data_IF_138134178936
#
_entry.id   IF_138134178936
#
_cell.length_a   1.000
_cell.length_b   1.000
_cell.length_c   1.000
_cell.angle_alpha   90.00
_cell.angle_beta   90.00
_cell.angle_gamma   90.00
#
_symmetry.space_group_name_H-M   'P 1'
#
loop_
_entity.id
_entity.type
_entity.pdbx_description
1 polymer ?
#
# COMPACT_ATOMS: atom_id res chain seq x y z
N UNK A 1 -7.12 32.61 0.12
CA UNK A 1 -7.23 31.12 0.50
C UNK A 1 -6.83 30.15 -0.56
N UNK A 2 -5.57 29.71 -0.47
CA UNK A 2 -4.80 28.24 -1.16
C UNK A 2 -5.81 27.29 -1.23
N UNK A 3 -6.28 27.10 -2.65
CA UNK A 3 -7.11 26.08 -3.15
C UNK A 3 -6.93 24.74 -2.61
N UNK A 4 -8.09 24.30 -2.25
CA UNK A 4 -8.17 22.80 -2.05
C UNK A 4 -7.65 22.22 -3.20
N UNK A 5 -7.20 23.09 -4.36
CA UNK A 5 -5.94 22.03 -5.41
C UNK A 5 -4.40 22.00 -4.88
N UNK A 6 -4.53 23.13 -4.32
CA UNK A 6 -2.61 23.39 -3.70
C UNK A 6 -2.68 22.46 -2.58
N UNK A 7 -3.54 22.18 -1.82
CA UNK A 7 -2.84 20.75 -0.98
C UNK A 7 -3.00 19.39 -1.21
N UNK A 8 -4.29 19.27 -2.15
CA UNK A 8 -4.01 17.95 -3.10
C UNK A 8 -2.99 17.91 -4.22
N UNK A 9 -2.32 19.22 -4.79
CA UNK A 9 -1.39 18.78 -5.36
C UNK A 9 -0.02 18.43 -4.60
N UNK A 10 -0.12 19.28 -3.15
CA UNK A 10 1.42 19.01 -2.18
C UNK A 10 1.47 17.60 -2.04
N UNK A 11 0.37 17.23 -1.65
CA UNK A 11 0.23 15.63 -1.62
C UNK A 11 0.65 14.29 -2.40
N UNK A 12 0.07 14.97 -3.73
CA UNK A 12 0.05 13.96 -5.05
C UNK A 12 1.78 14.23 -5.82
N UNK A 13 1.97 15.27 -5.49
CA UNK A 13 3.70 15.28 -5.92
C UNK A 13 4.71 14.65 -5.22
N UNK A 14 4.36 14.27 -4.03
CA UNK A 14 5.46 13.21 -3.27
C UNK A 14 5.26 11.92 -3.69
N UNK A 15 3.94 11.52 -4.68
CA UNK A 15 4.00 10.04 -4.58
C UNK A 15 4.50 9.96 -5.96
N UNK A 16 4.98 10.55 -7.02
CA UNK A 16 5.60 9.89 -8.15
C UNK A 16 6.62 9.33 -8.23
N UNK A 17 7.58 9.69 -7.32
CA UNK A 17 8.30 8.78 -7.10
C UNK A 17 7.95 7.66 -6.17
N UNK A 18 7.13 7.29 -5.36
CA UNK A 18 7.52 6.61 -4.84
C UNK A 18 6.20 5.23 -5.75
N UNK A 19 5.48 5.56 -6.34
CA UNK A 19 5.10 4.81 -7.48
C UNK A 19 5.86 4.23 -8.55
N UNK A 20 7.52 4.61 -8.36
CA UNK A 20 8.55 4.28 -9.06
C UNK A 20 9.05 3.00 -8.48
N UNK A 21 9.22 2.99 -7.75
CA UNK A 21 9.80 1.82 -7.01
C UNK A 21 8.92 0.84 -6.77
N UNK A 22 7.71 1.01 -5.77
CA UNK A 22 6.73 -0.03 -5.75
C UNK A 22 6.16 -0.92 -6.88
N UNK A 23 5.90 -0.51 -7.66
CA UNK A 23 5.04 -1.43 -8.64
C UNK A 23 5.87 -1.86 -10.08
N UNK A 24 7.18 -1.40 -10.32
CA UNK A 24 7.80 -1.57 -11.04
C UNK A 24 8.55 -2.83 -11.31
N UNK A 25 8.96 -3.56 -10.11
CA UNK A 25 9.59 -4.85 -9.64
C UNK A 25 9.37 -5.75 -10.57
N UNK A 26 8.48 -6.03 -11.30
CA UNK A 26 8.24 -6.91 -11.77
C UNK A 26 8.76 -6.91 -13.63
N UNK A 27 8.71 -6.23 -13.95
CA UNK A 27 9.45 -5.58 -15.24
C UNK A 27 11.02 -6.18 -15.29
N UNK A 28 12.14 -5.93 -13.89
CA UNK A 28 13.13 -6.59 -14.12
C UNK A 28 13.76 -7.98 -13.62
N UNK A 29 12.44 -9.01 -13.41
CA UNK A 29 12.40 -10.17 -12.84
C UNK A 29 12.99 -11.27 -14.10
N UNK A 30 12.64 -11.02 -15.57
CA UNK A 30 12.87 -11.61 -16.11
C UNK A 30 14.39 -11.35 -16.92
N UNK A 31 14.59 -9.88 -16.80
CA UNK A 31 15.66 -9.46 -17.66
C UNK A 31 17.33 -9.55 -16.50
N UNK A 32 16.73 -9.56 -15.53
CA UNK A 32 18.13 -9.75 -14.37
C UNK A 32 18.31 -11.01 -14.22
N UNK A 33 17.76 -12.03 -13.66
CA UNK A 33 17.39 -13.19 -13.50
C UNK A 33 18.27 -14.21 -14.59
N UNK A 34 18.23 -13.48 -16.31
CA UNK A 34 18.24 -14.19 -17.39
C UNK A 34 19.73 -13.30 -17.39
N UNK A 35 19.98 -12.42 -17.36
CA UNK A 35 21.61 -12.45 -17.33
C UNK A 35 22.38 -12.82 -16.40
N UNK A 36 21.99 -12.71 -15.50
CA UNK A 36 22.75 -13.47 -13.80
C UNK A 36 22.88 -14.61 -14.02
N UNK A 37 21.84 -15.46 -14.80
CA UNK A 37 22.13 -16.85 -14.80
C UNK A 37 21.26 -17.62 -13.89
N UNK A 38 20.61 -16.85 -13.27
CA UNK A 38 19.63 -17.28 -11.70
C UNK A 38 18.61 -18.04 -11.97
N UNK A 39 17.54 -18.48 -11.39
CA UNK A 39 15.94 -18.70 -10.93
C UNK A 39 15.51 -17.43 -10.90
N UNK A 40 14.89 -16.82 -11.52
CA UNK A 40 13.55 -16.21 -10.92
C UNK A 40 13.33 -15.63 -9.40
N UNK A 41 12.91 -17.36 -9.12
CA UNK A 41 12.62 -17.12 -7.46
C UNK A 41 13.68 -16.54 -6.75
N UNK A 42 14.75 -16.78 -6.84
CA UNK A 42 16.16 -16.23 -6.49
C UNK A 42 15.81 -14.06 -6.65
N UNK A 43 15.85 -14.35 -7.83
CA UNK A 43 15.72 -12.72 -7.98
C UNK A 43 14.20 -11.99 -6.83
N UNK A 44 12.82 -12.84 -6.87
CA UNK A 44 12.02 -12.33 -6.21
C UNK A 44 12.26 -12.50 -4.74
N UNK A 45 12.76 -13.03 -4.38
CA UNK A 45 13.33 -13.06 -3.04
C UNK A 45 13.95 -11.93 -2.49
N UNK A 46 14.93 -10.75 -3.67
CA UNK A 46 15.30 -9.46 -3.04
C UNK A 46 14.01 -8.54 -2.86
N UNK A 47 12.93 -8.93 -3.86
CA UNK A 47 11.82 -7.97 -3.42
C UNK A 47 10.92 -8.64 -1.77
N UNK A 48 10.66 -9.81 -2.02
CA UNK A 48 10.41 -10.13 -0.17
C UNK A 48 11.42 -9.44 0.89
N UNK A 49 12.45 -9.41 0.71
CA UNK A 49 13.80 -9.17 1.39
C UNK A 49 13.24 -7.75 1.64
N UNK A 50 12.84 -6.77 0.58
CA UNK A 50 12.39 -5.53 0.32
C UNK A 50 11.09 -5.06 1.56
N UNK A 51 10.40 -5.95 1.29
CA UNK A 51 9.01 -5.88 2.04
C UNK A 51 9.15 -6.38 3.43
N UNK A 52 10.49 -7.40 4.03
CA UNK A 52 10.19 -7.77 4.88
C UNK A 52 11.22 -6.97 5.86
N UNK A 53 12.22 -6.26 5.49
CA UNK A 53 13.12 -5.27 6.04
C UNK A 53 11.98 -3.93 6.46
N UNK A 54 10.92 -3.48 5.21
CA UNK A 54 10.86 -2.68 5.31
C UNK A 54 9.63 -3.01 6.70
N UNK A 55 8.78 -4.08 6.76
CA UNK A 55 8.80 -4.35 8.14
C UNK A 55 8.95 -4.16 9.37
N UNK A 56 10.10 -4.46 9.27
CA UNK A 56 11.25 -4.91 10.56
C UNK A 56 11.06 -3.24 10.56
N UNK A 57 11.41 -2.29 10.10
CA UNK A 57 12.05 -0.84 10.12
C UNK A 57 11.06 -0.08 10.07
N UNK A 58 9.67 -0.43 9.96
CA UNK A 58 8.45 0.45 10.12
C UNK A 58 8.35 1.20 11.69
N UNK A 59 8.12 0.57 12.46
CA UNK A 59 8.06 1.12 13.61
C UNK A 59 9.40 1.96 14.22
N UNK A 60 10.44 1.64 14.06
CA UNK A 60 11.81 2.78 13.88
C UNK A 60 11.28 4.42 13.07
N UNK A 61 11.14 3.69 11.93
CA UNK A 61 10.87 4.86 10.46
C UNK A 61 9.69 5.57 11.21
N UNK A 62 8.35 5.05 12.01
CA UNK A 62 7.27 5.71 12.60
C UNK A 62 7.63 6.85 13.97
N UNK A 63 8.84 6.07 14.47
CA UNK A 63 9.39 6.71 15.43
C UNK A 63 9.66 8.46 15.16
N UNK A 64 10.68 8.30 14.55
CA UNK A 64 11.60 9.22 13.47
C UNK A 64 10.72 9.73 12.62
N UNK A 65 9.42 9.50 11.96
CA UNK A 65 8.88 10.67 11.59
C UNK A 65 7.67 11.30 12.42
N UNK A 66 7.80 10.41 13.69
CA UNK A 66 7.08 11.95 14.98
C UNK A 66 8.01 12.72 15.42
N UNK A 67 9.04 12.15 15.82
CA UNK A 67 10.48 13.53 16.61
C UNK A 67 10.53 14.01 15.70
N UNK A 68 11.02 13.48 14.69
CA UNK A 68 11.73 14.61 13.39
C UNK A 68 11.29 15.43 12.40
N UNK A 69 11.44 16.50 11.93
CA UNK A 69 10.83 17.15 10.19
C UNK A 69 11.29 15.85 9.46
N UNK A 70 9.89 16.22 9.61
CA UNK A 70 9.14 15.19 7.98
C UNK A 70 10.10 15.51 6.82
N UNK A 71 10.41 16.40 6.30
CA UNK A 71 11.27 16.55 5.22
C UNK A 71 12.38 16.09 5.71
N UNK A 72 13.52 15.72 6.13
CA UNK A 72 14.84 15.28 6.91
C UNK A 72 14.49 13.80 6.67
N UNK A 73 14.24 13.60 7.45
CA UNK A 73 13.47 12.01 7.34
C UNK A 73 12.86 11.46 5.69
N UNK A 74 12.39 11.99 5.32
CA UNK A 74 11.93 11.64 3.99
C UNK A 74 12.99 11.41 3.11
N UNK A 75 13.77 12.76 2.98
CA UNK A 75 14.28 12.90 2.03
C UNK A 75 15.63 12.03 2.44
N UNK A 76 16.06 11.68 3.47
CA UNK A 76 16.94 10.77 3.90
C UNK A 76 16.42 9.48 3.33
N UNK A 77 15.30 8.68 3.52
CA UNK A 77 14.42 7.68 2.95
C UNK A 77 14.71 7.59 1.10
N UNK A 78 14.71 8.98 0.40
CA UNK A 78 14.40 8.92 -0.73
C UNK A 78 16.19 8.84 -1.50
N UNK A 79 16.95 9.35 -0.73
CA UNK A 79 18.38 8.77 -0.96
C UNK A 79 18.71 7.20 -0.77
N UNK A 80 18.41 6.92 0.59
CA UNK A 80 18.20 5.15 0.72
C UNK A 80 17.79 3.93 -0.37
N UNK A 81 16.87 4.77 -1.07
CA UNK A 81 15.59 3.94 -2.07
C UNK A 81 16.44 4.15 -3.56
N UNK A 82 17.34 5.47 -3.25
CA UNK A 82 17.86 5.88 -4.96
C UNK A 82 19.18 5.38 -4.82
N UNK A 83 20.08 4.87 -3.89
CA UNK A 83 20.90 4.48 -3.71
C UNK A 83 21.28 3.02 -3.78
N UNK A 84 19.90 2.72 -3.33
CA UNK A 84 19.85 1.10 -3.28
C UNK A 84 19.49 0.39 -4.71
N UNK A 85 18.90 1.57 -5.89
CA UNK A 85 18.60 1.60 -6.94
C UNK A 85 19.87 1.41 -7.65
N UNK A 86 20.65 2.71 -7.31
CA UNK A 86 21.93 3.01 -8.50
C UNK A 86 22.91 2.00 -8.13
N UNK A 87 22.85 1.16 -6.88
CA UNK A 87 23.75 -0.26 -6.70
C UNK A 87 23.65 -1.29 -7.44
N UNK A 88 22.22 -1.69 -7.46
CA UNK A 88 21.80 -2.83 -8.25
C UNK A 88 22.08 -2.67 -9.91
N UNK A 89 22.58 -1.61 -10.23
CA UNK A 89 22.81 -1.18 -11.42
C UNK A 89 24.41 -1.63 -12.15
N UNK A 90 25.46 -2.11 -10.72
CA UNK A 90 26.59 -2.46 -10.76
C UNK A 90 26.69 -4.01 -10.41
N UNK A 91 25.59 -4.66 -9.72
CA UNK A 91 25.89 -6.06 -9.02
C UNK A 91 25.69 -6.92 -10.48
N UNK A 92 26.62 -8.08 -10.40
CA UNK A 92 27.03 -8.84 -11.00
C UNK A 92 26.91 -10.75 -10.50
N UNK A 93 26.22 -10.34 -9.20
CA UNK A 93 25.83 -11.53 -7.96
C UNK A 93 24.55 -11.20 -7.41
N UNK A 94 23.81 -12.20 -7.64
CA UNK A 94 22.21 -12.20 -6.44
C UNK A 94 22.43 -11.71 -5.45
N UNK A 95 23.56 -12.05 -4.44
CA UNK A 95 23.40 -11.77 -3.41
C UNK A 95 23.94 -10.08 -3.21
N UNK A 96 24.59 -9.90 -3.83
CA UNK A 96 24.59 -8.19 -3.75
C UNK A 96 23.56 -7.76 -3.73
N UNK A 97 22.17 -7.67 -4.59
CA UNK A 97 20.97 -7.51 -4.58
C UNK A 97 20.52 -7.41 -3.48
N UNK A 98 20.73 -8.72 -2.65
CA UNK A 98 19.92 -8.45 -1.34
C UNK A 98 20.58 -7.43 -0.33
N UNK A 99 21.90 -6.97 -0.29
CA UNK A 99 22.17 -5.48 0.70
C UNK A 99 21.22 -4.72 -0.04
N UNK A 100 21.40 -4.28 -1.57
CA UNK A 100 20.33 -3.00 -1.96
C UNK A 100 18.85 -3.10 -1.57
N UNK A 101 18.12 -4.25 -1.58
CA UNK A 101 17.01 -4.35 -1.00
C UNK A 101 17.12 -4.47 0.22
N UNK A 102 17.77 -4.78 1.53
CA UNK A 102 18.31 -3.89 2.92
C UNK A 102 17.98 -2.83 2.44
N UNK A 103 18.36 -1.51 2.14
CA UNK A 103 18.79 -0.84 2.04
C UNK A 103 17.53 -0.03 1.37
N UNK A 104 17.07 -0.52 0.20
CA UNK A 104 15.40 0.12 -0.18
C UNK A 104 14.82 -0.12 0.64
N UNK A 105 14.63 -1.60 1.28
CA UNK A 105 13.43 -1.82 2.60
C UNK A 105 13.23 -0.87 3.62
N UNK A 106 14.52 -0.06 4.03
CA UNK A 106 14.46 0.83 4.93
C UNK A 106 13.98 1.86 4.37
N UNK A 107 14.21 2.84 3.24
CA UNK A 107 13.85 3.75 2.86
C UNK A 107 12.25 3.54 2.11
N UNK A 108 11.90 2.59 1.24
CA UNK A 108 10.82 2.50 1.08
C UNK A 108 9.41 2.43 1.72
N UNK A 109 9.66 2.10 3.64
CA UNK A 109 8.71 1.98 4.42
C UNK A 109 8.18 3.56 4.68
N UNK A 110 9.16 4.04 5.09
CA UNK A 110 8.79 5.38 5.49
C UNK A 110 7.96 6.44 4.06
N UNK A 111 8.69 6.30 2.94
CA UNK A 111 7.53 7.19 2.18
C UNK A 111 6.32 6.54 1.28
N UNK A 112 6.43 5.01 1.46
CA UNK A 112 4.73 4.60 0.63
C UNK A 112 3.52 4.24 1.73
N UNK A 113 4.25 3.50 3.15
CA UNK A 113 3.54 2.71 4.28
C UNK A 113 3.72 3.96 5.03
N UNK A 114 4.03 5.08 5.45
CA UNK A 114 3.83 5.73 6.91
C UNK A 114 4.08 7.51 6.21
N UNK A 115 4.95 8.19 4.95
CA UNK A 115 4.44 9.04 4.74
C UNK A 115 2.97 10.04 4.50
N UNK A 116 2.36 9.13 3.70
CA UNK A 116 1.02 9.07 2.75
C UNK A 116 -0.18 9.04 4.20
N UNK A 117 -0.25 8.34 4.93
CA UNK A 117 -1.43 8.75 6.01
C UNK A 117 -0.87 9.30 7.02
N UNK A 118 0.66 9.75 7.31
CA UNK A 118 1.19 10.81 8.52
C UNK A 118 0.95 12.28 7.65
N UNK A 119 0.98 12.71 6.44
CA UNK A 119 0.98 13.66 6.21
C UNK A 119 -0.80 14.21 6.22
N UNK A 120 -1.14 13.14 5.66
CA UNK A 120 -2.74 13.22 5.47
C UNK A 120 -3.65 13.96 6.80
N UNK A 121 -2.97 12.64 8.05
CA UNK A 121 -3.51 13.22 8.98
C UNK A 121 -3.10 14.46 10.02
N UNK A 122 -2.08 15.07 9.13
CA UNK A 122 -1.25 16.05 10.07
C UNK A 122 -2.88 17.15 9.15
N UNK A 123 -2.38 17.32 8.22
CA UNK A 123 -2.69 18.47 7.18
C UNK A 123 -4.30 18.28 6.65
N UNK A 124 -5.30 17.51 6.88
CA UNK A 124 -6.89 17.42 6.91
C UNK A 124 -7.32 16.41 7.97
N UNK A 125 -8.55 17.46 8.61
CA UNK A 125 -9.12 17.19 9.48
C UNK A 125 -10.90 16.61 9.04
N UNK A 126 -10.80 16.79 8.44
CA UNK A 126 -12.13 16.47 7.17
C UNK A 126 -11.86 15.44 5.92
N UNK A 127 -12.65 14.45 5.08
CA UNK A 127 -12.33 14.29 4.24
C UNK A 127 -11.14 13.23 4.41
N UNK A 128 -10.77 12.98 5.06
CA UNK A 128 -8.84 12.08 5.19
C UNK A 128 -8.80 11.12 3.83
N UNK A 129 -10.09 10.39 4.57
CA UNK A 129 -9.97 8.48 3.45
C UNK A 129 -9.90 9.06 2.48
N UNK A 130 -10.82 10.02 1.72
CA UNK A 130 -11.19 10.39 0.41
C UNK A 130 -9.53 10.99 0.18
N UNK A 131 -8.89 11.97 0.49
CA UNK A 131 -7.60 12.14 0.02
C UNK A 131 -6.19 11.23 0.22
N UNK A 132 -6.78 10.10 0.70
CA UNK A 132 -5.81 9.20 1.18
C UNK A 132 -6.22 8.24 -0.21
N UNK A 133 -7.08 7.85 -0.78
CA UNK A 133 -7.19 7.06 -1.45
C UNK A 133 -7.07 7.98 -2.69
N UNK A 134 -6.99 8.87 -2.93
CA UNK A 134 -6.40 9.75 -4.05
C UNK A 134 -5.49 9.47 -4.10
N UNK A 135 -4.48 9.57 -2.98
CA UNK A 135 -2.82 9.49 -3.30
C UNK A 135 -2.48 8.05 -3.27
N UNK A 136 -3.46 6.71 -2.57
CA UNK A 136 -2.90 5.64 -2.88
C UNK A 136 -3.49 5.67 -4.60
N UNK A 137 -4.24 6.25 -5.38
CA UNK A 137 -4.27 5.56 -6.50
C UNK A 137 -3.26 6.14 -7.29
N UNK A 138 -3.14 7.90 -7.60
CA UNK A 138 -1.84 7.68 -7.89
C UNK A 138 -0.24 6.56 -7.97
N UNK A 139 -0.40 5.80 -7.35
CA UNK A 139 1.08 5.01 -7.12
C UNK A 139 0.29 3.96 -8.11
N UNK A 140 -1.15 3.52 -8.19
CA UNK A 140 -1.37 2.77 -9.44
C UNK A 140 -0.96 3.34 -10.79
N UNK A 141 -1.03 4.71 -11.12
CA UNK A 141 -0.84 5.08 -12.44
C UNK A 141 0.48 5.22 -12.78
N UNK A 142 0.84 5.79 -11.81
CA UNK A 142 2.61 5.72 -11.84
C UNK A 142 2.91 4.55 -12.15
N UNK A 143 2.43 3.43 -11.46
CA UNK A 143 3.30 2.05 -11.99
C UNK A 143 2.62 1.99 -12.97
N UNK A 144 1.71 1.98 -13.73
CA UNK A 144 1.05 1.81 -15.30
C UNK A 144 2.41 2.54 -16.25
N UNK A 145 2.49 3.83 -15.82
CA UNK A 145 3.11 4.93 -16.55
C UNK A 145 4.97 4.39 -16.38
N UNK A 146 5.54 4.27 -15.23
CA UNK A 146 6.80 3.79 -15.13
C UNK A 146 7.29 2.30 -15.71
N UNK A 147 6.36 1.21 -15.48
CA UNK A 147 6.50 0.23 -16.41
C UNK A 147 6.62 0.03 -17.86
N UNK A 148 5.57 0.86 -18.28
CA UNK A 148 5.69 1.14 -19.76
C UNK A 148 7.32 1.91 -20.00
N UNK A 149 7.90 2.61 -19.42
CA UNK A 149 9.00 3.51 -20.12
C UNK A 149 10.30 2.88 -19.33
N UNK A 150 10.15 1.90 -18.26
CA UNK A 150 11.27 0.83 -17.88
C UNK A 150 11.45 -0.30 -18.37
N UNK A 151 10.04 -0.52 -19.18
CA UNK A 151 10.50 -1.66 -20.41
C UNK A 151 10.90 -1.43 -21.66
N UNK A 152 10.33 -0.18 -22.29
CA UNK A 152 11.44 0.28 -23.26
C UNK A 152 12.56 0.96 -22.96
N UNK A 153 13.16 1.40 -21.86
CA UNK A 153 14.42 1.75 -21.26
C UNK A 153 15.29 0.57 -21.65
N UNK A 154 14.37 -0.75 -20.38
CA UNK A 154 15.03 -2.03 -20.77
C UNK A 154 15.68 -3.04 -22.15
N UNK A 155 14.21 -2.50 -22.90
CA UNK A 155 14.64 -3.27 -24.28
C UNK A 155 15.64 -2.16 -25.09
N UNK A 156 15.34 -1.01 -25.17
CA UNK A 156 16.55 0.16 -25.99
C UNK A 156 17.74 -0.16 -25.53
N UNK A 157 18.38 -0.46 -24.03
CA UNK A 157 19.94 -0.20 -23.80
C UNK A 157 19.99 -1.44 -22.80
N UNK A 158 19.13 -1.48 -21.27
CA UNK A 158 19.34 -2.53 -20.83
C UNK A 158 18.65 -2.36 -19.63
N UNK A 159 18.67 -3.76 -18.40
CA UNK A 159 18.14 -3.43 -17.24
C UNK A 159 19.02 -2.41 -16.21
N UNK A 160 20.30 -2.41 -16.25
CA UNK A 160 21.43 -1.45 -15.70
C UNK A 160 21.32 -0.56 -15.76
N UNK A 161 21.09 0.03 -17.44
CA UNK A 161 20.76 1.46 -17.37
C UNK A 161 19.27 1.91 -17.29
N UNK A 162 18.17 0.87 -16.93
CA UNK A 162 16.89 1.28 -16.35
C UNK A 162 17.18 1.95 -14.36
N UNK A 163 17.88 0.64 -14.10
CA UNK A 163 17.90 1.00 -12.47
C UNK A 163 18.72 2.25 -12.39
N UNK A 164 19.79 3.01 -13.40
CA UNK A 164 19.93 3.70 -13.05
C UNK A 164 19.61 4.87 -13.38
N UNK A 165 18.50 5.02 -14.33
CA UNK A 165 17.74 6.48 -14.95
C UNK A 165 16.47 6.38 -13.52
N UNK A 166 16.03 4.91 -13.09
CA UNK A 166 15.03 5.19 -11.95
C UNK A 166 15.53 5.68 -10.63
N UNK A 167 16.70 5.48 -10.59
CA UNK A 167 17.71 6.06 -9.40
C UNK A 167 18.02 7.44 -9.29
N UNK A 168 18.45 8.26 -10.38
CA UNK A 168 18.16 9.58 -10.60
C UNK A 168 16.86 10.11 -10.80
N UNK A 169 15.76 9.63 -11.60
CA UNK A 169 14.32 9.80 -11.27
C UNK A 169 13.56 10.12 -9.49
N UNK A 170 14.17 8.93 -9.23
CA UNK A 170 13.70 8.51 -7.30
C UNK A 170 14.66 10.01 -6.63
N UNK A 171 15.83 10.19 -6.97
CA UNK A 171 16.32 10.87 -6.58
C UNK A 171 16.07 12.83 -6.77
N UNK A 172 16.09 13.18 -8.07
CA UNK A 172 15.84 14.26 -8.34
C UNK A 172 14.32 14.74 -7.91
N UNK A 173 13.21 13.54 -8.25
CA UNK A 173 11.62 14.11 -8.43
C UNK A 173 11.28 13.93 -6.84
N UNK A 174 12.43 12.92 -6.14
CA UNK A 174 12.06 12.74 -4.70
C UNK A 174 12.56 13.68 -3.89
N UNK A 175 13.51 14.24 -4.26
CA UNK A 175 14.19 14.96 -3.10
C UNK A 175 13.30 16.55 -3.17
N UNK A 176 13.01 16.94 -4.57
CA UNK A 176 12.30 18.12 -5.31
C UNK A 176 10.95 17.56 -3.77
N UNK A 177 10.38 16.77 -4.43
CA UNK A 177 9.22 16.47 -3.48
C UNK A 177 9.11 16.81 -1.92
N UNK A 178 10.15 16.57 -1.53
CA UNK A 178 10.34 16.56 -0.05
C UNK A 178 10.87 17.78 0.62
N UNK A 179 11.71 18.19 0.07
CA UNK A 179 12.78 19.46 0.12
C UNK A 179 11.14 20.76 -0.04
N UNK A 180 10.92 20.78 -1.40
CA UNK A 180 10.10 22.06 -1.52
C UNK A 180 8.44 21.80 -1.46
N UNK A 181 8.16 20.48 -1.38
CA UNK A 181 6.45 20.70 -1.57
C UNK A 181 6.21 20.06 0.48
N UNK A 182 6.55 19.02 0.73
CA UNK A 182 6.65 18.81 2.13
C UNK A 182 6.84 19.82 3.18
N UNK A 183 5.57 20.01 3.69
CA UNK A 183 5.64 20.04 5.44
C UNK A 183 5.76 19.62 6.20
N UNK A 184 5.88 19.50 7.10
CA UNK A 184 5.83 18.70 8.63
C UNK A 184 4.24 19.03 8.98
N UNK A 185 4.02 20.36 9.38
CA UNK A 185 2.53 20.69 9.46
C UNK A 185 2.17 22.05 9.48
N UNK A 186 0.36 22.28 9.08
CA UNK A 186 -0.15 23.67 8.33
C UNK A 186 0.61 24.28 8.69
N UNK A 187 0.82 24.71 10.13
CA UNK A 187 0.98 25.99 11.05
C UNK A 187 2.43 26.44 10.83
N UNK A 188 3.31 25.80 9.83
CA UNK A 188 4.88 26.09 9.24
C UNK A 188 4.37 26.95 7.94
N UNK A 189 2.92 27.16 7.56
CA UNK A 189 3.00 27.87 6.58
C UNK A 189 1.82 28.92 6.97
N UNK A 190 1.26 29.14 8.21
CA UNK A 190 0.41 29.87 8.59
C UNK A 190 -1.47 29.58 8.42
N UNK A 191 -1.30 28.31 7.72
CA UNK A 191 -2.61 27.67 7.42
C UNK A 191 -2.94 26.56 8.59
N UNK A 192 -4.12 26.50 8.09
CA UNK A 192 -4.69 25.01 9.59
C UNK A 192 -5.18 24.01 8.65
N UNK A 193 -5.31 22.63 9.69
CA UNK A 193 -5.99 21.48 8.80
C UNK A 193 -7.26 21.92 8.18
N UNK A 194 -7.05 21.02 7.07
CA UNK A 194 -8.87 21.42 6.75
C UNK A 194 -9.35 21.04 6.96
N UNK A 195 -10.87 21.27 7.11
CA UNK A 195 -11.60 21.28 7.65
C UNK A 195 -12.00 21.07 9.57
N UNK A 196 -11.14 21.71 9.66
CA UNK A 196 -10.35 22.08 11.12
C UNK A 196 -11.81 23.08 11.76
N UNK A 197 -12.53 22.45 12.97
CA UNK A 197 -13.72 23.18 13.75
C UNK A 197 -13.00 24.17 14.77
N UNK A 198 -12.58 25.43 14.40
CA UNK A 198 -12.66 25.88 15.29
C UNK A 198 -13.38 25.80 17.29
N UNK A 199 -12.78 25.10 18.47
CA UNK A 199 -13.05 24.95 19.54
C UNK A 199 -12.77 26.23 20.20
N UNK A 200 -13.50 26.99 21.00
CA UNK A 200 -13.04 28.15 21.86
C UNK A 200 -11.82 28.05 22.45
N UNK A 201 -11.26 26.62 23.17
CA UNK A 201 -9.97 26.18 23.60
C UNK A 201 -8.66 26.45 22.47
N UNK A 202 -8.92 25.93 21.61
CA UNK A 202 -8.02 26.54 20.20
C UNK A 202 -7.67 27.66 19.85
N UNK A 203 -8.51 28.74 20.45
CA UNK A 203 -8.18 29.93 19.77
C UNK A 203 -7.20 30.94 21.10
N UNK A 204 -7.50 30.21 22.26
CA UNK A 204 -6.63 30.53 23.30
C UNK A 204 -5.15 29.89 23.27
N UNK A 205 -5.24 28.58 23.11
CA UNK A 205 -3.61 28.18 23.15
C UNK A 205 -2.97 28.58 21.63
N UNK A 206 -3.12 28.94 20.95
CA UNK A 206 -3.12 29.76 19.42
C UNK A 206 -2.46 31.01 20.11
N UNK A 207 -3.26 31.83 20.61
CA UNK A 207 -2.15 33.23 21.43
C UNK A 207 -1.32 33.21 22.27
N UNK A 208 -1.27 31.76 23.09
CA UNK A 208 0.36 31.55 23.89
C UNK A 208 1.04 30.42 23.04
N UNK A 209 0.97 30.78 21.64
CA UNK A 209 1.88 29.79 20.68
C UNK A 209 2.13 28.45 20.74
N UNK A 210 1.56 28.08 21.57
CA UNK A 210 1.19 26.46 22.05
C UNK A 210 0.84 25.73 20.98
N UNK A 211 1.24 24.40 20.59
CA UNK A 211 0.47 24.25 19.03
C UNK A 211 -0.81 22.96 19.70
N UNK A 212 -1.95 23.07 19.23
CA UNK A 212 -3.54 22.44 19.64
C UNK A 212 -3.57 21.46 20.08
N UNK A 213 -3.09 20.56 21.42
CA UNK A 213 -2.97 19.18 21.89
C UNK A 213 -3.44 18.63 20.78
N UNK A 214 -3.31 17.18 19.75
CA UNK A 214 -3.99 16.53 19.51
C UNK A 214 -4.91 16.10 19.92
N UNK A 215 -6.21 15.55 19.94
CA UNK A 215 -7.01 14.56 20.49
C UNK A 215 -7.03 13.14 19.93
N UNK A 216 -6.65 12.17 20.89
CA UNK A 216 -6.61 10.92 20.43
C UNK A 216 -5.91 9.99 21.37
N UNK A 217 -6.28 8.55 21.18
CA UNK A 217 -5.61 7.63 22.21
C UNK A 217 -3.91 7.32 22.07
N UNK A 218 -3.69 7.47 23.38
CA UNK A 218 -2.38 7.49 23.46
C UNK A 218 -1.42 6.12 23.24
N UNK A 219 -0.68 5.83 22.60
CA UNK A 219 0.15 5.27 22.29
C UNK A 219 0.28 3.42 23.00
N UNK A 220 0.75 4.36 24.28
CA UNK A 220 0.56 3.36 25.49
C UNK A 220 -0.43 2.42 25.87
N UNK A 221 -1.85 3.71 25.85
CA UNK A 221 -3.20 3.18 26.57
C UNK A 221 -3.52 1.80 25.07
N UNK A 222 -3.32 2.35 23.59
CA UNK A 222 -3.32 1.23 22.34
C UNK A 222 -2.84 0.05 22.74
N UNK A 223 -1.91 0.05 22.92
CA UNK A 223 -0.99 -1.23 23.05
C UNK A 223 -1.26 -2.58 24.28
N UNK A 224 -2.20 -1.64 25.16
CA UNK A 224 -2.39 -2.66 26.13
C UNK A 224 -3.86 -2.89 25.41
N UNK A 225 -4.73 -2.17 24.54
CA UNK A 225 -6.07 -2.85 24.36
C UNK A 225 -6.38 -3.52 23.62
N UNK A 226 -7.76 -4.69 23.98
CA UNK A 226 -7.69 -5.92 23.19
C UNK A 226 -8.12 -5.43 21.40
N UNK A 227 -8.51 -3.74 21.59
CA UNK A 227 -8.53 -3.50 20.36
C UNK A 227 -7.54 -3.35 19.32
N UNK A 228 -6.18 -3.23 19.79
CA UNK A 228 -4.79 -3.12 18.90
C UNK A 228 -4.76 -4.58 18.09
N UNK A 229 -5.01 -5.50 19.30
CA UNK A 229 -4.69 -6.98 18.84
C UNK A 229 -5.40 -7.41 17.51
N UNK A 230 -6.85 -6.97 18.18
CA UNK A 230 -7.78 -7.27 16.56
C UNK A 230 -7.77 -6.59 15.59
N UNK A 231 -6.75 -5.07 15.35
CA UNK A 231 -6.84 -3.99 14.61
C UNK A 231 -5.67 -4.91 13.94
N UNK A 232 -4.91 -5.29 14.16
CA UNK A 232 -3.50 -5.93 13.81
C UNK A 232 -3.79 -7.08 13.17
N UNK A 233 -4.35 -8.20 14.31
CA UNK A 233 -4.98 -9.10 13.41
C UNK A 233 -6.60 -9.34 12.12
N UNK A 234 -6.78 -8.40 11.95
CA UNK A 234 -7.71 -8.09 10.86
C UNK A 234 -7.18 -7.32 9.59
N UNK A 235 -6.09 -6.64 9.61
CA UNK A 235 -5.59 -5.59 9.04
C UNK A 235 -4.31 -6.83 8.30
N UNK A 236 -3.67 -7.92 9.39
CA UNK A 236 -2.78 -8.78 8.67
C UNK A 236 -3.37 -9.81 7.87
N UNK A 237 -4.48 -9.97 7.90
CA UNK A 237 -5.62 -11.23 7.24
C UNK A 237 -6.18 -10.76 6.09
N UNK A 238 -6.65 -9.44 5.81
CA UNK A 238 -6.75 -8.35 4.86
C UNK A 238 -5.85 -8.22 3.95
N UNK A 239 -4.32 -8.23 4.16
CA UNK A 239 -3.65 -7.86 3.70
C UNK A 239 -3.42 -9.51 2.78
N UNK A 240 -3.51 -10.09 3.61
CA UNK A 240 -3.25 -11.81 3.39
C UNK A 240 -3.87 -12.26 1.76
N UNK A 241 -5.47 -11.34 1.76
CA UNK A 241 -6.20 -11.69 0.75
C UNK A 241 -5.56 -11.06 -1.01
N UNK A 242 -4.33 -10.21 -0.29
CA UNK A 242 -4.14 -9.18 -1.68
C UNK A 242 -3.37 -9.99 -2.35
N UNK A 243 -2.71 -11.70 -1.62
CA UNK A 243 -1.72 -12.78 -2.54
C UNK A 243 -2.76 -14.09 -3.11
N UNK A 244 -4.00 -13.97 -2.54
CA UNK A 244 -5.07 -14.40 -3.54
C UNK A 244 -5.60 -13.53 -4.94
N UNK A 245 -5.30 -12.43 -5.24
CA UNK A 245 -5.53 -11.35 -6.40
C UNK A 245 -4.53 -11.59 -7.27
N UNK A 246 -3.46 -11.98 -6.60
CA UNK A 246 -2.33 -12.24 -7.16
C UNK A 246 -2.12 -13.35 -7.95
N UNK A 247 -2.72 -14.25 -7.02
CA UNK A 247 -2.83 -15.96 -7.79
C UNK A 247 -3.98 -16.37 -9.26
N UNK A 248 -4.61 -14.91 -9.23
CA UNK A 248 -5.73 -15.06 -10.32
C UNK A 248 -4.84 -15.79 -11.78
N UNK A 249 -3.65 -14.58 -11.57
CA UNK A 249 -2.94 -14.87 -13.10
C UNK A 249 -2.11 -16.36 -13.50
N UNK A 250 -2.12 -16.82 -12.29
CA UNK A 250 -1.48 -18.29 -11.83
C UNK A 250 -2.80 -19.36 -12.40
N UNK A 251 -3.40 -19.28 -12.19
CA UNK A 251 -5.18 -19.71 -11.82
C UNK A 251 -5.73 -19.89 -13.67
N UNK A 252 -5.30 -18.71 -14.07
CA UNK A 252 -5.91 -18.78 -15.76
C UNK A 252 -4.71 -19.34 -16.31
N UNK A 253 -3.32 -19.10 -15.90
CA UNK A 253 -2.72 -20.43 -16.63
C UNK A 253 -3.06 -21.80 -16.47
N UNK A 254 -3.00 -22.36 -15.36
CA UNK A 254 -3.79 -23.53 -14.83
C UNK A 254 -5.13 -24.00 -15.88
N UNK A 255 -6.27 -22.99 -15.88
CA UNK A 255 -7.44 -23.41 -16.82
C UNK A 255 -6.82 -23.63 -18.18
N UNK A 256 -6.10 -23.02 -18.83
CA UNK A 256 -5.26 -22.40 -19.85
C UNK A 256 -4.53 -24.27 -20.43
N UNK A 257 -4.03 -24.39 -19.04
CA UNK A 257 -3.12 -25.55 -19.56
C UNK A 257 -4.12 -27.06 -19.71
N UNK A 258 -5.21 -27.03 -19.09
CA UNK A 258 -6.37 -27.62 -18.89
C UNK A 258 -7.25 -27.71 -20.13
N UNK A 259 -7.15 -26.62 -20.89
CA UNK A 259 -8.13 -26.29 -21.83
C UNK A 259 -9.36 -26.21 -21.62
N UNK A 260 -9.84 -25.80 -20.22
CA UNK A 260 -11.06 -25.58 -19.61
C UNK A 260 -10.81 -23.95 -20.02
N UNK A 261 -12.97 -23.54 -20.14
CA UNK A 261 -13.14 -22.49 -20.30
C UNK A 261 -13.16 -22.06 -21.86
N UNK A 262 -12.68 -23.20 -22.73
CA UNK A 262 -11.98 -22.62 -23.98
C UNK A 262 -10.83 -21.90 -24.15
N UNK A 263 -9.80 -21.88 -23.21
CA UNK A 263 -8.71 -20.90 -22.91
C UNK A 263 -7.64 -21.69 -23.67
N UNK A 264 -7.23 -20.99 -24.92
CA UNK A 264 -6.04 -22.11 -25.05
C UNK A 264 -4.41 -21.42 -24.07
N UNK A 265 -3.53 -22.42 -24.44
CA UNK A 265 -2.33 -21.91 -23.77
C UNK A 265 -1.53 -21.01 -23.55
N UNK A 266 -2.03 -20.36 -25.05
CA UNK A 266 -1.88 -18.85 -25.26
C UNK A 266 -2.67 -17.32 -25.00
N UNK A 267 -3.96 -17.74 -25.30
CA UNK A 267 -5.37 -17.28 -25.08
C UNK A 267 -5.08 -16.96 -23.53
N UNK A 268 -4.65 -17.78 -22.76
CA UNK A 268 -4.33 -17.83 -21.21
C UNK A 268 -3.85 -16.86 -20.90
N UNK A 269 -1.98 -16.63 -21.34
CA UNK A 269 -1.23 -15.51 -21.45
C UNK A 269 -1.58 -14.12 -21.59
N UNK A 270 -2.43 -13.87 -22.83
CA UNK A 270 -3.22 -12.42 -22.98
C UNK A 270 -4.10 -12.22 -22.09
N UNK A 271 -4.94 -13.21 -22.14
CA UNK A 271 -6.28 -13.25 -20.66
C UNK A 271 -5.56 -12.88 -19.46
N UNK A 272 -4.59 -13.43 -18.59
CA UNK A 272 -4.23 -13.00 -17.80
C UNK A 272 -3.68 -11.43 -17.46
N UNK A 273 -2.93 -10.80 -18.72
CA UNK A 273 -2.70 -9.71 -19.06
C UNK A 273 -3.67 -8.89 -18.83
N UNK A 274 -4.68 -9.39 -19.81
CA UNK A 274 -5.99 -8.20 -19.75
C UNK A 274 -6.75 -7.97 -18.22
N UNK A 275 -6.58 -9.23 -17.49
CA UNK A 275 -7.20 -9.13 -16.54
C UNK A 275 -6.28 -8.67 -15.45
N UNK A 276 -5.12 -8.60 -15.57
CA UNK A 276 -4.26 -7.61 -14.42
C UNK A 276 -4.35 -6.27 -14.48
N UNK A 277 -4.18 -5.75 -16.35
CA UNK A 277 -4.63 -4.58 -16.74
C UNK A 277 -5.66 -4.14 -16.14
N UNK A 278 -6.79 -4.56 -16.06
CA UNK A 278 -8.40 -3.98 -15.48
C UNK A 278 -8.23 -4.23 -14.26
N UNK A 279 -7.86 -5.12 -13.08
CA UNK A 279 -7.71 -5.47 -11.92
C UNK A 279 -6.98 -3.64 -11.25
N UNK A 280 -5.67 -3.34 -12.27
CA UNK A 280 -5.02 -2.36 -11.50
C UNK A 280 -5.74 -1.32 -11.70
N UNK A 281 -6.54 -0.95 -12.68
CA UNK A 281 -7.65 0.10 -12.98
C UNK A 281 -8.61 0.27 -12.04
N UNK A 282 -9.34 -0.95 -11.99
CA UNK A 282 -10.52 -1.13 -10.72
C UNK A 282 -9.74 -0.78 -9.47
N UNK A 283 -8.83 -1.02 -9.01
CA UNK A 283 -8.30 -0.72 -8.16
C UNK A 283 -7.59 0.65 -7.78
N UNK A 284 -7.74 0.91 -8.92
CA UNK A 284 -7.02 2.80 -8.53
C UNK A 284 -8.99 3.71 -8.45
N UNK A 285 -10.01 3.23 -9.06
CA UNK A 285 -10.64 3.82 -9.08
C UNK A 285 -11.52 3.04 -7.36
N UNK A 286 -10.91 1.92 -7.15
CA UNK A 286 -11.52 1.45 -5.91
C UNK A 286 -10.94 2.12 -4.63
N UNK A 287 -9.33 2.71 -4.91
CA UNK A 287 -9.13 3.39 -3.68
C UNK A 287 -9.37 4.68 -3.34
N UNK A 288 -10.01 5.37 -4.48
CA UNK A 288 -10.70 6.81 -4.35
C UNK A 288 -11.92 6.36 -3.55
N UNK A 289 -12.82 5.16 -4.26
CA UNK A 289 -13.89 4.86 -3.86
C UNK A 289 -14.19 4.60 -2.29
N UNK A 290 -13.08 3.95 -2.31
CA UNK A 290 -13.80 3.41 -0.71
C UNK A 290 -13.30 4.30 0.34
N UNK A 291 -11.93 4.85 -0.33
CA UNK A 291 -11.37 6.42 0.51
C UNK A 291 -12.87 7.25 1.15
N UNK A 292 -13.50 7.71 0.24
CA UNK A 292 -14.61 9.03 0.06
C UNK A 292 -15.31 7.87 0.90
N UNK A 293 -15.98 6.83 0.49
CA UNK A 293 -16.96 5.75 1.71
C UNK A 293 -16.54 6.01 3.32
N UNK A 294 -15.36 5.73 3.43
CA UNK A 294 -14.74 5.43 4.23
C UNK A 294 -15.01 6.82 5.64
N UNK A 295 -15.39 7.70 5.12
CA UNK A 295 -15.36 9.56 5.72
C UNK A 295 -16.46 9.64 6.18
N UNK A 296 -18.01 9.13 5.31
CA UNK A 296 -19.20 8.79 5.64
C UNK A 296 -19.57 7.47 6.77
N UNK A 297 -19.21 6.93 6.29
CA UNK A 297 -19.31 5.18 6.47
C UNK A 297 -18.53 4.19 6.91
N UNK A 298 -17.39 3.97 7.89
CA UNK A 298 -16.53 2.95 7.84
C UNK A 298 -17.18 1.51 7.45
N UNK A 299 -18.37 1.10 7.79
CA UNK A 299 -18.61 -0.04 7.94
C UNK A 299 -19.11 -0.40 6.44
N UNK A 300 -19.71 0.81 6.25
CA UNK A 300 -20.37 0.55 4.05
C UNK A 300 -18.74 0.31 3.50
N UNK A 301 -17.48 1.23 3.47
CA UNK A 301 -16.54 1.12 3.24
C UNK A 301 -15.83 -0.69 2.89
N UNK A 302 -16.06 -0.88 4.40
CA UNK A 302 -15.80 -2.36 4.42
C UNK A 302 -16.55 -3.45 4.12
N UNK A 303 -17.83 -3.20 3.87
CA UNK A 303 -18.89 -3.76 2.97
C UNK A 303 -18.91 -4.19 1.40
N UNK A 304 -18.79 -2.76 1.23
CA UNK A 304 -18.01 -2.64 -0.65
C UNK A 304 -17.26 -3.84 -0.82
N UNK A 305 -15.85 -3.55 -0.06
CA UNK A 305 -14.85 -4.31 -0.17
C UNK A 305 -14.92 -5.78 0.29
N UNK A 306 -15.47 -6.03 1.18
CA UNK A 306 -16.01 -7.24 1.19
C UNK A 306 -16.82 -8.00 0.18
N UNK A 307 -18.13 -7.21 0.14
CA UNK A 307 -18.81 -7.41 -1.08
C UNK A 307 -18.08 -7.99 -2.41
N UNK A 308 -17.20 -6.75 -3.58
CA UNK A 308 -16.75 -7.03 -3.97
C UNK A 308 -15.40 -8.02 -3.78
N UNK A 309 -15.05 -8.31 -3.04
CA UNK A 309 -13.98 -9.69 -2.85
C UNK A 309 -14.93 -11.01 -3.04
N UNK A 310 -15.81 -10.78 -2.03
CA UNK A 310 -16.86 -12.50 -2.04
C UNK A 310 -17.28 -12.69 -3.69
N UNK A 311 -17.54 -11.39 -4.36
CA UNK A 311 -18.23 -11.86 -5.84
C UNK A 311 -16.90 -11.87 -7.03
N UNK A 312 -16.15 -11.44 -6.37
CA UNK A 312 -14.36 -11.98 -7.40
C UNK A 312 -14.18 -13.23 -6.93
N UNK A 313 -14.09 -13.69 -6.14
CA UNK A 313 -13.51 -14.90 -5.36
C UNK A 313 -14.39 -16.03 -6.01
N UNK A 314 -15.86 -16.00 -5.95
CA UNK A 314 -17.03 -16.51 -6.82
C UNK A 314 -17.14 -16.17 -7.89
N UNK A 315 -17.04 -15.98 -8.38
CA UNK A 315 -16.38 -15.61 -9.95
C UNK A 315 -15.49 -15.98 -10.21
N UNK A 316 -14.19 -15.99 -9.81
CA UNK A 316 -13.08 -17.08 -10.66
C UNK A 316 -13.48 -18.58 -10.01
N UNK A 317 -14.06 -18.70 -8.89
CA UNK A 317 -13.92 -20.28 -8.43
C UNK A 317 -15.15 -20.79 -9.24
N UNK A 318 -16.44 -20.15 -9.63
CA UNK A 318 -18.20 -21.01 -10.57
C UNK A 318 -17.57 -20.39 -11.48
N UNK A 319 -16.83 -19.46 -12.17
CA UNK A 319 -16.88 -19.19 -13.65
C UNK A 319 -15.88 -19.50 -14.43
N UNK A 320 -15.16 -20.98 -14.32
CA UNK A 320 -14.46 -21.40 -14.91
C UNK A 320 -14.85 -22.10 -16.04
N UNK A 321 -16.05 -21.93 -16.09
CA UNK A 321 -16.85 -22.48 -17.86
C UNK A 321 -17.18 -21.61 -18.55
N UNK A 322 -16.61 -19.83 -18.47
CA UNK A 322 -16.44 -18.85 -18.56
C UNK A 322 -15.86 -17.53 -18.80
N UNK A 323 -15.12 -17.60 -20.00
CA UNK A 323 -13.95 -16.92 -19.98
C UNK A 323 -14.20 -15.19 -20.01
N UNK A 324 -15.28 -14.98 -19.72
CA UNK A 324 -15.87 -13.56 -19.72
C UNK A 324 -16.32 -13.07 -18.11
N UNK A 325 -16.84 -14.36 -17.29
CA UNK A 325 -16.89 -14.32 -16.42
C UNK A 325 -16.07 -14.24 -14.68
N UNK A 326 -14.60 -15.03 -16.03
CA UNK A 326 -13.48 -15.13 -15.17
C UNK A 326 -13.09 -13.45 -15.57
N UNK A 327 -13.11 -12.80 -16.63
CA UNK A 327 -12.43 -11.66 -16.58
C UNK A 327 -12.80 -10.18 -15.58
N UNK A 328 -14.55 -11.13 -15.74
CA UNK A 328 -15.62 -9.65 -14.90
C UNK A 328 -14.65 -10.23 -13.22
N UNK A 329 -14.77 -11.51 -12.95
CA UNK A 329 -14.12 -11.37 -11.54
C UNK A 329 -12.61 -11.21 -11.25
N UNK A 330 -12.08 -11.43 -11.73
CA UNK A 330 -10.57 -10.82 -12.55
C UNK A 330 -10.63 -9.73 -12.11
N UNK A 331 -10.99 -8.72 -12.95
CA UNK A 331 -11.22 -7.41 -12.74
C UNK A 331 -11.47 -6.60 -11.36
N UNK A 332 -12.89 -7.30 -11.06
CA UNK A 332 -13.76 -6.98 -9.73
C UNK A 332 -12.54 -7.14 -8.62
N UNK A 333 -11.46 -7.93 -8.55
CA UNK A 333 -10.14 -8.09 -7.83
C UNK A 333 -9.85 -6.79 -7.17
N UNK A 334 -9.75 -6.00 -8.05
CA UNK A 334 -9.07 -4.87 -7.72
C UNK A 334 -9.72 -3.91 -6.62
N UNK A 335 -10.96 -4.40 -5.97
CA UNK A 335 -11.51 -3.63 -5.17
C UNK A 335 -11.11 -4.62 -3.88
N UNK A 336 -11.31 -5.36 -3.56
CA UNK A 336 -10.20 -6.74 -2.71
C UNK A 336 -8.75 -6.11 -2.84
N UNK A 337 -7.81 -5.63 -3.54
CA UNK A 337 -6.66 -5.17 -4.09
C UNK A 337 -6.66 -3.81 -3.19
N UNK A 338 -7.32 -2.93 -3.62
CA UNK A 338 -7.49 -1.44 -3.02
C UNK A 338 -7.89 -1.54 -1.80
N UNK A 339 -8.48 -2.41 -0.98
CA UNK A 339 -8.84 -2.01 0.23
C UNK A 339 -8.15 -1.94 1.28
N UNK A 340 -6.85 -2.46 1.26
CA UNK A 340 -5.90 -2.51 2.63
C UNK A 340 -5.14 -1.37 2.14
N UNK A 341 -4.93 -0.81 0.96
CA UNK A 341 -4.16 0.28 1.10
C UNK A 341 -5.36 1.69 1.70
N UNK A 342 -6.74 1.50 0.89
CA UNK A 342 -7.43 2.89 1.58
C UNK A 342 -7.88 2.69 3.00
N UNK A 343 -8.28 1.54 3.16
CA UNK A 343 -9.13 1.28 4.60
C UNK A 343 -8.44 0.90 6.04
N UNK A 344 -7.15 0.31 5.55
CA UNK A 344 -6.34 0.23 6.85
C UNK A 344 -5.37 1.76 7.57
N UNK A 345 -5.30 2.46 7.08
CA UNK A 345 -4.87 3.82 7.57
C UNK A 345 -6.26 4.64 7.73
N UNK A 346 -7.09 4.41 7.36
CA UNK A 346 -8.38 4.85 7.97
C UNK A 346 -9.41 4.71 8.60
N UNK A 347 -9.12 3.02 8.86
CA UNK A 347 -9.57 2.17 9.91
C UNK A 347 -8.89 2.60 11.46
N UNK A 348 -7.65 2.73 11.03
CA UNK A 348 -6.63 3.44 12.54
C UNK A 348 -7.12 4.47 12.74
N UNK A 349 -7.22 5.66 12.17
CA UNK A 349 -7.65 6.92 11.97
C UNK A 349 -8.68 6.84 12.97
N UNK A 350 -9.65 6.55 12.30
CA UNK A 350 -10.95 6.69 13.00
C UNK A 350 -10.66 5.70 14.46
N UNK A 351 -10.23 4.78 15.04
CA UNK A 351 -10.35 4.46 16.65
C UNK A 351 -8.97 4.98 16.96
N UNK A 352 -7.70 5.65 16.40
CA UNK A 352 -6.71 6.25 17.30
C UNK A 352 -7.34 7.26 17.36
N UNK A 353 -7.63 8.38 16.29
CA UNK A 353 -7.19 9.61 16.00
C UNK A 353 -5.96 10.04 15.63
N UNK A 354 -6.03 11.42 15.72
CA UNK A 354 -4.23 11.60 15.24
C UNK A 354 -3.18 12.26 15.99
N UNK A 355 -3.35 11.99 17.62
CA UNK A 355 -1.96 12.01 18.70
C UNK A 355 -1.21 11.18 18.28
N UNK A 356 -1.30 9.86 18.38
CA UNK A 356 0.21 8.97 17.87
C UNK A 356 -0.48 8.26 16.92
N UNK A 357 -0.77 8.50 16.16
CA UNK A 357 -1.40 7.84 14.76
C UNK A 357 -0.08 7.20 14.16
N UNK A 358 0.93 8.00 14.11
CA UNK A 358 1.66 7.69 13.43
C UNK A 358 2.84 6.45 14.05
N UNK A 359 2.77 6.43 15.20
CA UNK A 359 3.60 5.27 15.88
C UNK A 359 2.49 3.53 15.73
N UNK A 360 1.62 3.96 16.42
CA UNK A 360 0.62 3.05 16.22
C UNK A 360 0.35 2.42 14.95
N UNK A 361 -0.26 2.98 14.18
CA UNK A 361 -0.28 2.74 12.02
C UNK A 361 1.20 2.03 12.20
N UNK A 362 2.34 2.57 12.76
CA UNK A 362 4.09 1.51 12.48
C UNK A 362 3.96 0.33 12.70
N UNK A 363 3.03 -0.28 13.86
CA UNK A 363 3.27 -1.23 14.45
C UNK A 363 2.48 -2.11 13.61
N UNK A 364 1.05 -1.69 13.35
CA UNK A 364 0.32 -2.37 12.19
C UNK A 364 0.83 -2.64 11.42
N UNK A 365 1.67 -1.51 10.21
CA UNK A 365 2.20 -1.81 8.96
C UNK A 365 3.59 -2.97 9.32
N UNK A 366 4.05 -3.74 10.34
CA UNK A 366 4.60 -4.56 10.96
C UNK A 366 4.22 -6.14 10.33
N UNK A 367 2.70 -5.99 11.17
CA UNK A 367 2.10 -7.55 11.42
C UNK A 367 1.11 -7.52 9.83
N UNK A 368 1.01 -6.55 9.13
CA UNK A 368 0.43 -6.80 7.82
C UNK A 368 1.49 -6.84 6.88
N UNK A 369 2.88 -6.41 7.08
CA UNK A 369 3.67 -6.65 6.26
C UNK A 369 4.34 -8.33 6.19
N UNK A 370 4.52 -8.74 7.27
CA UNK A 370 4.85 -10.41 7.53
C UNK A 370 3.63 -10.69 6.86
N UNK A 371 2.30 -11.11 7.34
CA UNK A 371 1.05 -11.79 6.92
C UNK A 371 1.32 -12.07 5.66
N UNK A 372 1.59 -10.66 4.47
CA UNK A 372 1.63 -11.02 3.88
C UNK A 372 2.81 -11.30 2.78
N UNK A 373 3.84 -11.70 3.50
CA UNK A 373 4.95 -12.48 3.11
C UNK A 373 4.45 -14.02 3.36
N UNK A 374 3.85 -14.27 4.71
CA UNK A 374 3.80 -15.73 5.02
C UNK A 374 2.43 -15.94 4.07
N UNK A 375 1.96 -14.89 3.78
CA UNK A 375 0.63 -15.74 2.80
C UNK A 375 1.25 -15.89 1.66
N UNK A 376 2.08 -15.30 1.40
CA UNK A 376 2.51 -15.87 -0.35
C UNK A 376 3.09 -17.18 -0.34
N UNK A 377 3.62 -17.48 0.57
CA UNK A 377 4.08 -18.97 0.69
C UNK A 377 2.54 -20.09 0.81
N UNK A 378 1.98 -19.52 1.75
CA UNK A 378 0.57 -20.98 2.29
C UNK A 378 -0.19 -20.56 1.28
N UNK A 379 -0.71 -18.88 0.56
CA UNK A 379 -1.53 -19.34 -0.30
C UNK A 379 -1.54 -20.17 -1.98
N UNK A 380 0.08 -20.10 -2.23
CA UNK A 380 0.66 -20.75 -2.97
C UNK A 380 0.86 -22.34 -2.91
N UNK A 381 1.17 -22.51 -2.42
CA UNK A 381 0.99 -24.40 -1.67
C UNK A 381 -0.12 -24.68 -1.55
N UNK A 382 -1.43 -24.25 -0.96
CA UNK A 382 -2.50 -24.44 -1.11
C UNK A 382 -3.33 -25.10 -2.42
N UNK A 383 -2.60 -23.13 -3.19
CA UNK A 383 -3.53 -23.59 -4.68
C UNK A 383 -2.87 -24.95 -5.50
N UNK A 384 -1.63 -25.29 -5.09
CA UNK A 384 -1.05 -26.26 -5.78
C UNK A 384 -1.54 -27.78 -5.27
N UNK A 385 -1.97 -27.39 -4.38
CA UNK A 385 -2.57 -28.75 -3.55
C UNK A 385 -3.91 -28.98 -4.50
N UNK A 386 -4.97 -27.79 -4.03
CA UNK A 386 -6.13 -27.30 -5.04
C UNK A 386 -6.27 -26.44 -4.69
N UNK A 387 -7.11 -25.89 -5.85
CA UNK A 387 -7.58 -24.54 -6.19
C UNK A 387 -9.17 -24.28 -5.41
N UNK A 388 -10.01 -25.27 -5.07
CA UNK A 388 -10.77 -25.41 -4.55
C UNK A 388 -10.60 -24.76 -3.12
N UNK A 389 -9.62 -25.71 -2.42
CA UNK A 389 -9.06 -25.21 -1.25
C UNK A 389 -8.62 -23.73 -1.04
N UNK A 390 -8.28 -23.44 -1.76
CA UNK A 390 -7.56 -21.82 -1.89
C UNK A 390 -8.84 -20.94 -2.19
N UNK A 391 -9.32 -21.11 -2.79
CA UNK A 391 -11.22 -20.28 -2.71
C UNK A 391 -11.73 -20.35 -1.86
N UNK A 392 -12.15 -21.31 -1.49
CA UNK A 392 -12.65 -22.04 0.13
C UNK A 392 -12.24 -20.90 1.24
N UNK A 393 -10.53 -21.22 1.21
CA UNK A 393 -9.52 -20.96 2.24
C UNK A 393 -9.84 -18.52 2.54
N UNK A 394 -10.08 -18.56 1.11
CA UNK A 394 -9.96 -17.19 1.21
C UNK A 394 -11.24 -16.66 1.01
N UNK A 395 -12.05 -17.38 1.00
CA UNK A 395 -13.79 -16.61 1.38
C UNK A 395 -13.91 -16.87 2.42
N UNK A 396 -13.21 -17.60 3.24
CA UNK A 396 -13.36 -18.16 5.35
C UNK A 396 -12.71 -16.67 5.30
N UNK A 397 -11.67 -16.18 5.05
CA UNK A 397 -10.62 -15.68 5.50
C UNK A 397 -11.19 -13.94 5.25
N UNK A 398 -11.72 -13.80 4.27
CA UNK A 398 -12.70 -12.51 3.71
C UNK A 398 -13.89 -12.56 4.29
N UNK A 399 -14.49 -13.20 5.21
CA UNK A 399 -15.30 -12.98 6.32
C UNK A 399 -14.87 -12.50 7.94
N UNK A 400 -13.85 -13.58 7.89
CA UNK A 400 -13.14 -13.51 9.02
C UNK A 400 -12.71 -11.84 9.12
N UNK A 401 -11.71 -11.67 7.96
CA UNK A 401 -11.42 -10.35 8.00
C UNK A 401 -12.60 -8.73 8.52
N UNK A 402 -13.72 -9.06 7.56
CA UNK A 402 -14.79 -8.28 7.63
C UNK A 402 -15.22 -8.21 9.26
N UNK A 403 -15.11 -9.43 9.30
CA UNK A 403 -16.27 -9.68 11.11
C UNK A 403 -15.23 -8.83 12.07
N UNK A 404 -14.02 -9.36 12.11
CA UNK A 404 -13.05 -8.72 12.43
C UNK A 404 -12.81 -6.96 12.41
N UNK A 405 -12.72 -6.70 11.50
CA UNK A 405 -12.18 -5.25 10.93
C UNK A 405 -14.28 -4.31 11.41
N UNK A 406 -15.23 -4.95 11.96
CA UNK A 406 -16.01 -4.14 12.28
C UNK A 406 -16.14 -4.69 14.18
N UNK A 407 -16.18 -5.51 14.44
CA UNK A 407 -15.63 -5.58 15.61
C UNK A 407 -14.67 -4.71 16.45
N UNK A 408 -12.92 -4.71 15.62
CA UNK A 408 -12.49 -3.26 16.02
C UNK A 408 -12.81 -1.89 15.81
N UNK A 409 -13.92 -1.62 14.66
CA UNK A 409 -14.34 -0.02 14.90
C UNK A 409 -15.34 -0.55 15.43
N UNK A 410 -16.31 -1.29 15.99
CA UNK A 410 -17.19 -1.06 17.02
C UNK A 410 -16.53 -0.79 18.36
N UNK A 411 -15.70 -1.74 19.03
CA UNK A 411 -15.01 -1.36 20.01
C UNK A 411 -14.37 -0.12 20.55
N UNK A 412 -13.31 0.15 19.28
CA UNK A 412 -12.34 1.21 19.15
C UNK A 412 -13.61 2.68 19.72
N UNK A 413 -14.83 2.57 19.19
CA UNK A 413 -15.91 3.62 19.43
C UNK A 413 -15.44 4.07 20.89
N UNK A 414 -15.51 3.17 21.97
CA UNK A 414 -15.29 2.75 23.30
C UNK A 414 -13.79 3.11 24.18
N UNK A 415 -13.16 3.47 23.43
CA UNK A 415 -11.97 4.09 23.79
C UNK A 415 -11.90 5.01 24.05
N UNK A 416 -11.45 5.38 25.08
CA UNK A 416 -11.55 7.28 25.74
C UNK A 416 -10.39 7.94 25.26
N UNK A 417 -11.57 8.92 24.44
CA UNK A 417 -10.81 9.69 23.88
C UNK A 417 -9.88 10.86 24.72
N UNK A 418 -9.05 10.59 25.32
CA UNK A 418 -8.78 11.50 26.95
C UNK A 418 -7.50 12.51 26.19
N UNK A 419 -8.04 13.83 26.30
CA UNK A 419 -7.38 14.73 26.57
C UNK A 419 -6.36 14.95 27.87
N UNK A 420 -5.39 14.56 27.46
CA UNK A 420 -4.42 14.92 28.40
C UNK A 420 -3.28 15.74 27.46
#
# INVERSE_FOLDING_TARGET
>A
MPSLADHCCRGAYCFGPCALVYNVWSIFVVPVSASLGVASSRFTFFITLVYLVGGIAAPFAGNLLQKHDLRIVLSASVVMVALGLFLCSFWDRIYLFYISGVLVGFGIVSLMFLAIPTLINRWFSERAGLFMGICFAMSGVGGAVWSMVGGLIIDAFSWRVAYQVFSALVLVIGLFATLVCVRSYPDEVGLRPFGARLSSRDASSMQDGERPKECGVSASVMFRSPVFYLLIISMGIFNSLTVTVNLYATYIHHLGALGLAGITPEGAVMMASVIASCLMAVSAGSKVLLGAVSDKSMIGALAIAFMGGVVSICCMWFGSSSPEVIMFGGALGGVLYAAIDALAPSITRQIVGPRDYTIIYSRVAIVVNLAGAAAATVFAAVAEASWEAEWAMSLLLVAVAFVSCVAAVRLGKNLDQTFE
#
